data_IF_085533198801
#
_entry.id   IF_085533198801
#
_cell.length_a   1.000
_cell.length_b   1.000
_cell.length_c   1.000
_cell.angle_alpha   90.00
_cell.angle_beta   90.00
_cell.angle_gamma   90.00
#
_symmetry.space_group_name_H-M   'P 1'
#
loop_
_entity.id
_entity.type
_entity.pdbx_description
1 polymer ?
#
# COMPACT_ATOMS: atom_id res chain seq x y z
N UNK A 1 -7.80 6.01 -5.00
CA UNK A 1 -6.67 6.15 -4.36
C UNK A 1 -6.97 4.68 -3.28
N UNK A 2 -6.18 3.82 -2.42
CA UNK A 2 -6.38 2.92 -1.89
C UNK A 2 -5.00 3.16 -0.84
N UNK A 3 -5.19 2.52 0.65
CA UNK A 3 -3.91 2.47 0.95
C UNK A 3 -3.73 1.19 1.84
N UNK A 4 -2.80 0.76 1.91
CA UNK A 4 -2.26 -0.15 2.67
C UNK A 4 -1.62 -0.38 3.60
N UNK A 5 -1.06 -1.16 4.74
CA UNK A 5 0.18 -0.79 5.90
C UNK A 5 0.91 -1.99 5.82
N UNK A 6 2.22 -0.78 6.20
CA UNK A 6 3.46 -1.58 5.73
C UNK A 6 4.59 -1.31 6.90
N UNK A 7 5.48 -1.83 7.22
CA UNK A 7 6.18 -2.40 7.95
C UNK A 7 7.41 -0.81 7.71
N UNK A 8 7.42 -0.23 6.67
CA UNK A 8 7.95 0.76 6.45
C UNK A 8 7.73 1.05 4.46
N UNK A 9 7.99 2.41 4.51
CA UNK A 9 7.88 3.22 3.29
C UNK A 9 8.50 3.27 1.96
N UNK A 10 9.05 2.57 1.80
CA UNK A 10 10.73 1.92 0.76
C UNK A 10 10.56 0.61 -0.16
N UNK A 11 10.84 0.85 -0.78
CA UNK A 11 11.30 -0.84 -1.69
C UNK A 11 11.51 -2.09 -0.67
N UNK A 12 10.75 -2.77 -0.73
CA UNK A 12 10.75 -4.27 -0.45
C UNK A 12 10.08 -3.88 0.88
N UNK A 13 9.42 -3.01 1.11
CA UNK A 13 8.36 -3.33 2.66
C UNK A 13 7.33 -4.24 2.41
N UNK A 14 7.14 -4.75 3.65
CA UNK A 14 6.09 -6.13 4.33
C UNK A 14 4.87 -5.46 5.00
N UNK A 15 4.17 -6.13 3.92
CA UNK A 15 2.65 -5.89 4.43
C UNK A 15 2.08 -6.07 5.75
N UNK A 16 1.17 -5.60 5.90
CA UNK A 16 0.57 -6.19 7.47
C UNK A 16 -0.67 -6.91 6.84
N UNK A 17 -0.40 -8.44 6.80
CA UNK A 17 -1.94 -9.07 6.54
C UNK A 17 -2.47 -9.85 7.87
N UNK A 18 -4.17 -9.73 7.88
CA UNK A 18 -4.59 -10.41 8.70
C UNK A 18 -5.50 -11.53 8.35
N UNK A 19 -5.58 -12.51 9.28
CA UNK A 19 -6.31 -13.56 9.21
C UNK A 19 -8.07 -13.39 9.38
N UNK A 20 -9.34 -13.53 8.04
CA UNK A 20 -10.48 -13.13 8.47
C UNK A 20 -10.85 -13.88 9.64
N UNK A 21 -10.71 -15.09 10.13
CA UNK A 21 -11.16 -16.47 11.16
C UNK A 21 -10.78 -16.25 12.42
N UNK A 22 -10.17 -15.21 13.35
CA UNK A 22 -9.77 -14.95 14.31
C UNK A 22 -10.98 -13.62 15.62
N UNK A 23 -11.23 -13.89 16.53
CA UNK A 23 -11.61 -13.05 18.08
C UNK A 23 -11.36 -12.03 17.69
N UNK A 24 -12.25 -10.85 18.06
CA UNK A 24 -12.47 -9.69 17.89
C UNK A 24 -11.42 -9.39 18.89
N UNK A 25 -11.06 -9.92 19.88
CA UNK A 25 -11.01 -9.61 21.12
C UNK A 25 -8.75 -9.99 20.91
N UNK A 26 -8.20 -10.31 19.71
CA UNK A 26 -7.15 -10.86 19.36
C UNK A 26 -6.35 -11.05 18.12
N UNK A 27 -6.89 -9.47 17.50
CA UNK A 27 -6.42 -9.29 15.85
C UNK A 27 -4.80 -10.14 15.94
N UNK A 28 -4.76 -11.13 15.47
CA UNK A 28 -3.48 -11.69 15.07
C UNK A 28 -3.23 -10.69 13.66
N UNK A 29 -2.07 -10.85 12.95
CA UNK A 29 -1.02 -9.99 11.85
C UNK A 29 -0.12 -10.80 12.00
N UNK A 30 0.46 -10.58 10.35
CA UNK A 30 1.59 -11.46 10.16
C UNK A 30 2.25 -10.45 9.00
N UNK A 31 3.47 -10.27 8.71
CA UNK A 31 3.73 -9.29 8.01
C UNK A 31 4.56 -10.37 6.53
N UNK A 32 3.78 -9.84 5.72
CA UNK A 32 4.00 -10.32 4.25
C UNK A 32 4.52 -9.64 3.00
N UNK A 33 5.20 -10.34 2.46
CA UNK A 33 5.81 -9.70 0.83
C UNK A 33 5.06 -10.11 -0.31
N UNK A 34 5.26 -8.96 -1.27
CA UNK A 34 4.52 -9.71 -2.28
C UNK A 34 5.52 -9.68 -3.45
N UNK A 35 5.42 -10.37 -4.30
CA UNK A 35 6.15 -11.02 -5.06
C UNK A 35 6.18 -10.56 -6.47
N UNK A 36 5.46 -9.66 -6.97
CA UNK A 36 5.65 -9.28 -7.78
C UNK A 36 5.10 -7.74 -8.45
N UNK A 37 5.76 -6.57 -7.16
CA UNK A 37 5.31 -5.50 -7.10
C UNK A 37 6.31 -4.11 -7.93
N UNK A 38 5.70 -3.47 -8.18
CA UNK A 38 5.96 -2.51 -8.89
C UNK A 38 5.14 -1.31 -8.22
N UNK A 39 6.56 0.09 -8.14
CA UNK A 39 5.95 1.34 -7.42
C UNK A 39 6.13 2.71 -8.56
N UNK A 40 5.30 3.68 -7.65
CA UNK A 40 5.01 4.95 -8.77
C UNK A 40 6.49 5.63 -8.17
N UNK A 41 7.07 6.87 -8.49
CA UNK A 41 7.60 7.84 -8.19
C UNK A 41 7.27 8.52 -7.00
N UNK A 42 6.30 8.25 -6.42
CA UNK A 42 6.09 8.51 -4.67
C UNK A 42 6.11 7.71 -3.59
N UNK A 43 6.53 6.24 -4.72
CA UNK A 43 6.51 4.92 -3.85
C UNK A 43 4.90 4.32 -2.69
N UNK A 44 4.08 4.69 -3.98
CA UNK A 44 2.81 3.96 -4.32
C UNK A 44 2.76 2.75 -4.86
N UNK A 45 1.95 1.68 -4.40
CA UNK A 45 2.51 0.53 -4.99
C UNK A 45 1.37 0.87 -6.50
N UNK A 46 1.72 0.50 -7.12
CA UNK A 46 1.12 0.39 -9.19
C UNK A 46 0.14 -1.12 -8.36
N UNK A 47 -1.31 -1.49 -8.58
CA UNK A 47 -1.42 -2.63 -8.84
C UNK A 47 -2.22 -2.70 -9.91
N UNK A 48 -2.64 -3.81 -10.54
CA UNK A 48 -3.14 -4.13 -11.17
C UNK A 48 -4.17 -5.95 -11.08
N UNK A 49 -5.06 -6.34 -11.83
CA UNK A 49 -6.37 -7.37 -11.32
C UNK A 49 -5.04 -8.75 -10.74
N UNK A 50 -3.54 -9.04 -10.96
CA UNK A 50 -3.00 -10.01 -10.51
C UNK A 50 -2.74 -9.43 -8.82
N UNK A 51 -1.85 -8.23 -8.74
CA UNK A 51 -1.47 -8.09 -7.79
C UNK A 51 -2.77 -7.44 -6.03
N UNK A 52 -3.66 -7.24 -6.92
CA UNK A 52 -5.25 -7.11 -6.02
C UNK A 52 -5.69 -8.50 -5.59
N UNK A 53 -5.63 -9.22 -6.59
CA UNK A 53 -5.59 -11.09 -6.60
C UNK A 53 -4.79 -11.64 -4.99
N UNK A 54 -3.25 -10.98 -5.51
CA UNK A 54 -2.17 -11.64 -4.71
C UNK A 54 -2.64 -10.59 -3.39
N UNK A 55 -3.01 -10.05 -2.79
CA UNK A 55 -3.29 -9.16 -1.39
C UNK A 55 -4.40 -9.60 -0.99
N UNK A 56 -5.66 -9.80 -1.47
CA UNK A 56 -6.79 -10.68 -1.06
C UNK A 56 -6.54 -12.07 -0.37
N UNK A 57 -5.57 -12.92 -1.25
CA UNK A 57 -4.95 -14.23 -1.01
C UNK A 57 -4.50 -13.97 0.09
N UNK A 58 -3.42 -13.07 0.35
CA UNK A 58 -2.28 -12.97 1.55
C UNK A 58 -3.47 -12.67 2.74
N UNK A 59 -4.50 -11.88 2.63
CA UNK A 59 -5.53 -11.62 3.79
C UNK A 59 -4.76 -9.58 4.04
N UNK A 60 -4.36 -8.76 3.17
CA UNK A 60 -3.90 -8.06 3.04
C UNK A 60 -4.98 -7.16 2.92
N UNK A 61 -5.13 -6.29 3.96
CA UNK A 61 -6.44 -5.05 4.37
C UNK A 61 -6.11 -4.07 3.26
N UNK A 62 -6.93 -3.41 1.76
CA UNK A 62 -7.21 -2.14 1.67
C UNK A 62 -8.20 -1.34 1.95
N UNK A 63 -7.44 -0.34 2.39
CA UNK A 63 -8.66 0.85 2.97
C UNK A 63 -9.08 2.14 1.98
N UNK A 64 -10.10 2.16 1.66
CA UNK A 64 -10.24 3.65 1.16
C UNK A 64 -9.74 4.93 1.28
N UNK A 65 -9.85 5.01 2.23
CA UNK A 65 -9.16 6.35 3.28
C UNK A 65 -8.24 5.88 4.23
N UNK A 66 -7.17 6.96 4.86
CA UNK A 66 -6.23 6.63 5.20
C UNK A 66 -7.04 7.13 6.76
N UNK A 67 -7.94 7.44 6.74
CA UNK A 67 -8.62 7.66 8.25
C UNK A 67 -9.00 6.39 8.57
N UNK A 68 -9.43 6.07 8.03
CA UNK A 68 -9.86 4.25 8.65
C UNK A 68 -8.59 3.68 8.53
N UNK A 69 -7.68 3.39 7.74
CA UNK A 69 -6.09 2.90 8.17
C UNK A 69 -5.88 3.22 9.63
N UNK A 70 -5.77 4.99 9.58
CA UNK A 70 -5.15 4.99 10.85
C UNK A 70 -6.19 4.46 12.46
N UNK A 71 -7.53 4.61 12.33
CA UNK A 71 -8.40 4.01 12.97
C UNK A 71 -8.25 2.76 13.84
N UNK A 72 -7.85 1.92 12.40
CA UNK A 72 -7.57 0.50 12.05
C UNK A 72 -6.06 0.19 13.06
N UNK A 73 -4.83 1.02 13.16
CA UNK A 73 -4.09 0.99 13.57
C UNK A 73 -3.89 1.66 14.90
N UNK A 74 -4.64 2.44 15.36
CA UNK A 74 -4.72 2.66 16.68
C UNK A 74 -5.61 1.71 17.61
N UNK A 75 -6.32 0.79 16.88
CA UNK A 75 -6.97 -0.20 17.54
C UNK A 75 -6.36 -1.52 18.06
N UNK A 76 -5.38 -1.88 16.72
CA UNK A 76 -3.64 -2.42 17.05
C UNK A 76 -3.17 -1.82 17.64
N UNK A 77 -2.69 -0.83 18.42
CA UNK A 77 -1.71 -0.48 18.96
C UNK A 77 -0.48 -0.27 17.77
N UNK A 78 -0.19 0.11 16.57
CA UNK A 78 0.44 -0.36 15.63
C UNK A 78 1.35 0.67 15.27
N UNK A 79 0.64 2.04 15.92
CA UNK A 79 0.54 3.18 15.29
C UNK A 79 2.26 4.18 15.00
N UNK A 80 3.30 3.71 16.21
CA UNK A 80 4.64 3.36 16.04
C UNK A 80 5.45 2.62 14.93
N UNK A 81 4.70 1.53 14.48
CA UNK A 81 5.75 0.60 13.64
C UNK A 81 4.87 0.27 12.11
N UNK A 82 3.83 0.96 11.54
CA UNK A 82 3.13 0.91 10.95
C UNK A 82 3.35 2.32 9.92
N UNK A 83 3.47 2.34 8.65
CA UNK A 83 3.06 3.37 7.58
C UNK A 83 2.13 2.95 6.70
N UNK A 84 1.37 4.10 6.00
CA UNK A 84 0.37 4.48 5.33
C UNK A 84 1.01 4.34 3.78
N UNK A 85 0.81 3.34 2.78
CA UNK A 85 1.48 3.56 1.65
C UNK A 85 0.55 3.35 1.05
N UNK A 86 0.00 4.65 -0.28
CA UNK A 86 -0.84 4.38 -1.45
C UNK A 86 -1.16 3.15 -2.54
N UNK A 87 -1.86 3.28 -2.65
CA UNK A 87 -2.31 2.08 -3.89
C UNK A 87 -2.94 2.59 -5.07
N UNK A 88 -2.61 2.71 -6.34
CA UNK A 88 -2.79 3.32 -7.07
C UNK A 88 -3.26 2.16 -8.64
N UNK A 89 -3.80 1.88 -9.17
CA UNK A 89 -4.38 1.22 -10.51
C UNK A 89 -3.32 1.66 -11.04
N UNK A 90 -2.52 0.57 -12.22
CA UNK A 90 -1.75 0.91 -13.23
C UNK A 90 -2.15 1.77 -14.20
N UNK A 91 -3.18 0.86 -14.67
CA UNK A 91 -4.24 1.79 -15.93
C UNK A 91 -4.75 3.72 -15.46
N UNK A 92 -4.37 3.73 -14.54
CA UNK A 92 -4.67 5.05 -14.04
C UNK A 92 -3.50 6.12 -14.01
N UNK A 93 -2.06 5.52 -13.30
CA UNK A 93 -0.79 6.20 -13.37
C UNK A 93 -0.48 6.13 -14.94
N UNK A 94 -0.88 4.53 -15.57
CA UNK A 94 -0.24 4.83 -17.33
C UNK A 94 -0.56 6.16 -18.11
N UNK A 95 -1.86 6.46 -17.94
CA UNK A 95 -2.85 7.19 -18.37
C UNK A 95 -2.44 8.73 -18.22
N UNK A 96 -1.54 9.20 -17.15
CA UNK A 96 -1.08 10.36 -16.86
C UNK A 96 0.15 10.45 -16.86
N UNK A 97 0.72 9.56 -17.62
CA UNK A 97 1.81 9.78 -17.88
C UNK A 97 1.75 9.76 -19.39
N UNK A 98 0.38 9.00 -20.15
CA UNK A 98 0.75 9.38 -21.76
C UNK A 98 0.10 10.86 -21.49
N UNK A 99 -0.56 11.55 -20.68
CA UNK A 99 -1.23 13.05 -20.54
C UNK A 99 0.32 14.03 -20.45
N UNK A 100 1.00 14.20 -21.14
CA UNK A 100 1.90 14.47 -21.24
C UNK A 100 2.49 15.95 -20.43
N UNK A 101 1.36 16.65 -19.49
CA UNK A 101 1.53 17.99 -18.99
C UNK A 101 1.94 17.38 -17.37
N UNK A 102 2.14 17.00 -16.75
CA UNK A 102 2.55 16.91 -15.18
C UNK A 102 3.96 16.92 -15.42
N UNK A 103 5.04 17.79 -14.95
CA UNK A 103 6.02 17.70 -14.82
C UNK A 103 6.98 16.96 -13.53
N UNK A 104 7.55 15.76 -14.22
CA UNK A 104 7.96 15.01 -13.66
C UNK A 104 9.04 16.00 -12.31
N UNK A 105 9.07 15.90 -11.36
CA UNK A 105 9.81 15.93 -9.90
C UNK A 105 10.90 15.96 -9.72
N UNK A 106 11.42 15.50 -10.63
CA UNK A 106 12.95 14.81 -10.78
C UNK A 106 14.07 15.38 -11.53
N UNK A 107 13.69 16.85 -12.09
CA UNK A 107 14.40 17.68 -12.87
C UNK A 107 15.72 18.89 -11.71
N UNK A 108 14.76 18.87 -10.38
CA UNK A 108 15.68 19.01 -9.61
C UNK A 108 17.51 18.80 -9.04
N UNK A 109 17.57 17.17 -8.88
CA UNK A 109 18.62 16.65 -8.18
C UNK A 109 19.49 16.59 -9.30
N UNK A 110 19.32 17.06 -10.12
CA UNK A 110 20.85 17.05 -11.31
C UNK A 110 21.49 18.23 -11.42
N UNK A 111 21.97 19.08 -10.29
CA UNK A 111 22.56 20.01 -10.38
C UNK A 111 23.10 19.90 -8.63
#
# INVERSE_FOLDING_TARGET
MGYVLANKATKNQMLYAFEPNFNIDSIEYKKVSLEHVQYDHQGNILIDSATLKELELLGVPVFEKKSSAKEFLVGLGLMAHAKYVGVRYKRAYEHSFTDLNTPSSWTELNR
#
